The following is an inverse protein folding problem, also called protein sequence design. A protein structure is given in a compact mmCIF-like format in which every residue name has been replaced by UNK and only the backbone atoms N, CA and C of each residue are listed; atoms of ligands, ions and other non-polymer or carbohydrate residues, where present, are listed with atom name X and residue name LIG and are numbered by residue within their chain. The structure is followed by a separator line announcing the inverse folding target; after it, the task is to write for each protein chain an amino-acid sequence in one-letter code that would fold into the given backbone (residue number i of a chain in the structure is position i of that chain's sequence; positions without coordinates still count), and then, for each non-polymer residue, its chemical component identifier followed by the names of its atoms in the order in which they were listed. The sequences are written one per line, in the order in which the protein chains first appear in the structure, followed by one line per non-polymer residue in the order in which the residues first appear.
data_IF_388351788431
#
_entry.id   IF_388351788431
#
_cell.length_a   1.000
_cell.length_b   1.000
_cell.length_c   1.000
_cell.angle_alpha   90.00
_cell.angle_beta   90.00
_cell.angle_gamma   90.00
#
_symmetry.space_group_name_H-M   'P 1'
#
loop_
_entity.id
_entity.type
_entity.pdbx_description
1 polymer ?
#
# COMPACT_ATOMS: atom_id res chain seq x y z
N UNK A 1 12.49 -18.68 -19.40
CA UNK A 1 11.60 -18.83 -18.61
C UNK A 1 11.20 -18.58 -16.81
N UNK A 2 12.36 -17.77 -16.64
CA UNK A 2 12.69 -17.48 -14.77
C UNK A 2 11.82 -16.51 -14.72
N UNK A 3 11.93 -15.25 -15.48
CA UNK A 3 11.63 -14.03 -15.47
C UNK A 3 10.02 -13.96 -15.53
N UNK A 4 9.07 -14.97 -15.67
CA UNK A 4 7.82 -14.72 -15.86
C UNK A 4 7.15 -14.87 -14.45
N UNK A 5 7.38 -15.85 -13.63
CA UNK A 5 7.23 -16.10 -12.44
C UNK A 5 7.78 -14.79 -11.53
N UNK A 6 8.82 -14.28 -11.80
CA UNK A 6 9.25 -13.63 -10.74
C UNK A 6 8.72 -12.41 -11.26
N UNK A 7 8.12 -12.16 -12.29
CA UNK A 7 7.07 -10.60 -12.22
C UNK A 7 5.80 -10.67 -11.83
N UNK A 8 5.28 -12.11 -12.14
CA UNK A 8 4.03 -11.82 -11.79
C UNK A 8 3.35 -11.84 -9.93
N UNK A 9 4.83 -12.58 -9.62
CA UNK A 9 5.00 -12.42 -8.04
C UNK A 9 5.01 -11.14 -7.67
N UNK A 10 6.19 -10.68 -8.17
CA UNK A 10 6.09 -9.11 -8.14
C UNK A 10 5.12 -7.98 -8.13
N UNK A 11 4.05 -8.30 -9.02
CA UNK A 11 3.16 -7.50 -9.27
C UNK A 11 2.02 -7.74 -8.31
N UNK A 12 1.71 -9.48 -7.47
CA UNK A 12 0.90 -10.24 -6.80
C UNK A 12 1.44 -9.48 -5.53
N UNK A 13 2.16 -9.23 -4.53
CA UNK A 13 3.01 -8.53 -3.82
C UNK A 13 2.47 -7.29 -3.48
N UNK A 14 3.10 -6.68 -4.78
CA UNK A 14 3.22 -4.96 -4.39
C UNK A 14 1.29 -4.89 -4.49
N UNK A 15 0.28 -5.34 -5.40
CA UNK A 15 -1.15 -5.42 -5.39
C UNK A 15 -1.19 -5.78 -4.06
N UNK A 16 -0.85 -7.31 -3.34
CA UNK A 16 -1.34 -7.18 -2.13
C UNK A 16 -1.11 -6.12 -1.09
N UNK A 17 0.25 -5.83 -0.90
CA UNK A 17 0.85 -4.36 -0.42
C UNK A 17 0.01 -3.15 -0.66
N UNK A 18 -0.77 -2.94 -1.58
CA UNK A 18 -1.30 -1.88 -1.42
C UNK A 18 -2.77 -2.21 -1.51
N UNK A 19 -3.55 -3.26 -1.42
CA UNK A 19 -4.71 -3.46 -0.63
C UNK A 19 -4.77 -3.24 1.07
N UNK A 20 -3.66 -3.99 1.43
CA UNK A 20 -3.32 -3.66 2.95
C UNK A 20 -3.07 -2.67 3.31
N UNK A 21 -2.31 -1.64 3.02
CA UNK A 21 -1.97 -0.08 3.13
C UNK A 21 -3.03 0.35 3.21
N UNK A 22 -3.84 0.48 2.12
CA UNK A 22 -5.53 0.95 1.82
C UNK A 22 -6.44 0.52 3.32
N UNK A 23 -6.50 -0.43 3.48
CA UNK A 23 -7.22 -1.44 4.87
C UNK A 23 -6.55 -0.43 6.16
N UNK A 24 -5.27 -0.24 5.96
CA UNK A 24 -4.64 0.09 7.50
C UNK A 24 -5.14 1.70 7.37
N UNK A 25 -5.57 2.46 6.17
CA UNK A 25 -5.52 3.47 5.85
C UNK A 25 -7.23 3.67 6.51
N UNK A 26 -7.72 3.19 6.48
CA UNK A 26 -9.30 3.12 6.15
C UNK A 26 -9.83 2.77 7.51
N UNK A 27 -8.99 1.95 8.10
CA UNK A 27 -9.10 1.76 9.60
C UNK A 27 -8.37 3.29 10.47
N UNK A 28 -7.60 3.87 9.96
CA UNK A 28 -6.63 4.89 10.58
C UNK A 28 -7.74 6.01 10.45
N UNK A 29 -8.63 6.12 9.61
CA UNK A 29 -9.29 7.44 9.29
C UNK A 29 -10.08 7.13 10.56
N UNK A 30 -10.96 6.12 10.43
CA UNK A 30 -11.70 5.81 11.65
C UNK A 30 -11.43 5.98 12.88
N UNK A 31 -10.10 5.41 13.63
CA UNK A 31 -9.34 5.70 14.35
C UNK A 31 -8.85 6.84 14.83
N UNK A 32 -8.98 7.82 13.98
CA UNK A 32 -8.21 9.13 13.87
C UNK A 32 -9.77 9.82 14.55
N UNK A 33 -10.95 10.18 13.20
CA UNK A 33 -12.15 10.39 13.77
C UNK A 33 -12.70 10.60 15.39
N UNK A 34 -12.25 8.96 15.70
CA UNK A 34 -12.18 9.04 17.47
C UNK A 34 -11.21 9.64 18.51
N UNK A 35 -10.23 9.95 17.60
CA UNK A 35 -9.08 10.61 18.42
C UNK A 35 -8.35 9.88 18.93
N UNK A 36 -8.36 8.41 18.42
CA UNK A 36 -7.35 7.21 19.08
C UNK A 36 -5.79 7.44 19.14
N UNK A 37 -5.51 7.95 17.44
CA UNK A 37 -4.41 8.32 16.85
C UNK A 37 -4.26 9.64 16.55
N UNK A 38 -3.43 9.75 16.57
CA UNK A 38 -2.24 11.33 16.14
C UNK A 38 -2.40 11.78 14.94
N UNK A 39 -2.73 12.84 13.70
CA UNK A 39 -2.36 13.60 13.11
C UNK A 39 -1.36 13.09 12.11
N UNK A 40 -0.32 13.11 13.33
CA UNK A 40 1.22 11.88 12.69
C UNK A 40 0.58 11.01 12.46
N UNK A 41 0.51 9.66 13.14
CA UNK A 41 0.09 8.37 12.62
C UNK A 41 -1.14 8.37 11.51
N UNK A 42 -2.17 9.01 11.12
CA UNK A 42 -2.99 9.29 10.35
C UNK A 42 -1.78 9.88 8.91
N UNK A 43 -1.14 10.74 8.87
CA UNK A 43 0.29 11.08 7.89
C UNK A 43 1.18 10.29 7.63
N UNK A 44 1.42 9.11 8.43
CA UNK A 44 2.26 8.05 8.26
C UNK A 44 1.71 7.06 7.37
N UNK A 45 0.08 6.84 7.76
CA UNK A 45 -0.30 5.69 7.21
C UNK A 45 -0.92 6.01 5.79
N UNK A 46 -0.75 7.28 5.27
CA UNK A 46 -1.53 8.24 4.25
C UNK A 46 -0.06 7.71 3.23
N UNK A 47 0.94 7.93 3.76
CA UNK A 47 2.34 7.79 3.02
C UNK A 47 2.81 6.69 2.70
N UNK A 48 2.14 5.48 3.69
CA UNK A 48 2.31 3.70 3.46
C UNK A 48 1.53 3.39 2.29
N UNK A 49 0.46 4.31 2.35
CA UNK A 49 -0.52 3.84 0.51
C UNK A 49 -0.04 4.09 0.02
N UNK A 50 0.59 5.84 -0.26
CA UNK A 50 1.06 6.22 -1.15
C UNK A 50 2.25 5.45 -1.91
N UNK A 51 3.12 5.16 -1.00
CA UNK A 51 4.41 4.70 -1.52
C UNK A 51 3.81 2.94 -2.03
N UNK A 52 3.05 2.33 -1.83
CA UNK A 52 2.64 0.95 -2.28
C UNK A 52 1.48 0.95 -3.49
N UNK A 53 1.07 2.45 -3.38
CA UNK A 53 -0.16 2.94 -4.50
C UNK A 53 1.25 3.02 -5.79
N UNK A 54 2.66 4.01 -5.56
CA UNK A 54 3.27 3.71 -6.20
C UNK A 54 4.37 2.56 -6.79
N UNK A 55 4.50 1.76 -6.04
CA UNK A 55 4.98 0.49 -6.30
C UNK A 55 4.20 -0.55 -7.21
N UNK A 56 2.81 -0.62 -7.02
CA UNK A 56 1.72 -1.01 -7.98
C UNK A 56 1.97 -0.69 -9.89
N UNK A 57 2.34 0.82 -9.25
CA UNK A 57 2.60 1.70 -10.76
C UNK A 57 3.83 1.30 -11.41
N UNK A 58 5.13 0.96 -10.46
CA UNK A 58 6.31 0.58 -11.35
C UNK A 58 6.09 -1.04 -11.52
N UNK A 59 5.79 -1.59 -10.84
CA UNK A 59 5.66 -2.88 -11.17
C UNK A 59 4.75 -3.29 -12.64
N UNK A 60 3.88 -2.30 -12.55
CA UNK A 60 2.78 -2.29 -14.16
C UNK A 60 3.72 -1.60 -15.42
N UNK A 61 4.73 -0.26 -15.07
CA UNK A 61 5.90 0.45 -15.96
C UNK A 61 6.89 -0.57 -16.60
N UNK A 62 7.09 -1.81 -15.15
CA UNK A 62 8.20 -2.25 -15.62
C UNK A 62 8.02 -3.99 -16.66
N UNK A 63 6.97 -3.55 -17.02
CA UNK A 63 6.12 -4.66 -18.12
C UNK A 63 5.94 -4.06 -19.13
#
# INVERSE_FOLDING_TARGET
MEHETSLEHAMDLAEGNMKEAKRLLDQGKAAHAAGEISDERMASLQRLYDTAHEDVGRARHDT
#
